data_IF_681476666834
#
_entry.id   IF_681476666834
#
_cell.length_a   1.000
_cell.length_b   1.000
_cell.length_c   1.000
_cell.angle_alpha   90.00
_cell.angle_beta   90.00
_cell.angle_gamma   90.00
#
_symmetry.space_group_name_H-M   'P 1'
#
loop_
_entity.id
_entity.type
_entity.pdbx_description
1 polymer ?
#
# COMPACT_ATOMS: atom_id res chain seq x y z
N UNK A 1 33.06 18.04 1.84
CA UNK A 1 34.02 18.64 2.80
C UNK A 1 33.89 19.94 2.21
N UNK A 2 32.98 20.35 1.63
CA UNK A 2 33.20 22.25 1.59
C UNK A 2 31.22 22.40 1.06
N UNK A 3 30.31 21.57 1.75
CA UNK A 3 29.25 22.32 1.95
C UNK A 3 28.54 21.73 3.18
N UNK A 4 29.05 22.08 3.66
CA UNK A 4 28.48 22.02 5.33
C UNK A 4 28.57 23.64 6.03
N UNK A 5 27.56 24.19 5.92
CA UNK A 5 26.92 25.35 6.43
C UNK A 5 25.26 25.44 6.08
N UNK A 6 23.83 24.94 6.54
CA UNK A 6 23.70 25.97 7.72
C UNK A 6 22.66 25.44 8.22
N UNK A 7 22.60 25.83 9.30
CA UNK A 7 21.68 25.75 10.87
C UNK A 7 20.85 24.00 11.17
N UNK A 8 20.37 24.48 12.68
CA UNK A 8 21.02 24.71 14.01
C UNK A 8 20.10 24.00 14.92
N UNK A 9 20.88 23.24 15.66
CA UNK A 9 20.37 22.26 17.21
C UNK A 9 19.06 21.74 16.97
N UNK A 10 19.43 20.57 17.22
CA UNK A 10 18.24 19.47 18.11
C UNK A 10 19.44 18.97 19.27
N UNK A 11 18.86 19.29 20.24
CA UNK A 11 19.30 19.47 21.65
C UNK A 11 20.44 17.96 21.78
N UNK A 12 20.94 17.56 22.63
CA UNK A 12 21.60 16.48 22.88
C UNK A 12 20.39 15.62 23.44
N UNK A 13 20.28 14.51 23.42
CA UNK A 13 19.53 13.32 23.95
C UNK A 13 19.91 12.99 25.38
N UNK A 14 19.50 13.34 26.59
CA UNK A 14 19.69 12.87 27.55
C UNK A 14 18.68 12.03 28.33
N UNK A 15 19.31 11.12 28.83
CA UNK A 15 18.29 9.36 29.18
C UNK A 15 17.15 10.19 30.37
N UNK A 16 17.39 11.58 31.23
CA UNK A 16 16.33 12.12 32.38
C UNK A 16 15.32 12.54 31.47
N UNK A 17 15.07 13.02 29.72
CA UNK A 17 14.39 13.53 28.74
C UNK A 17 13.44 11.89 28.32
N UNK A 18 14.37 11.02 27.98
CA UNK A 18 13.24 9.82 27.55
C UNK A 18 12.83 9.16 29.06
N UNK A 19 13.20 8.74 30.18
CA UNK A 19 12.55 9.26 31.37
C UNK A 19 10.94 9.75 31.54
N UNK A 20 11.05 10.64 31.17
CA UNK A 20 10.01 11.72 31.73
C UNK A 20 9.12 11.47 30.53
N UNK A 21 9.34 11.31 29.46
CA UNK A 21 8.41 10.88 28.09
C UNK A 21 7.90 9.47 28.70
N UNK A 22 8.14 8.16 28.91
CA UNK A 22 7.85 7.02 29.05
C UNK A 22 7.01 6.92 30.45
N UNK A 23 7.06 8.02 31.60
CA UNK A 23 6.44 8.88 32.47
C UNK A 23 5.00 8.94 32.10
N UNK A 24 4.98 9.55 31.04
CA UNK A 24 4.06 10.81 30.80
C UNK A 24 3.04 9.43 29.44
N UNK A 25 3.69 8.40 29.06
CA UNK A 25 2.64 7.26 28.26
C UNK A 25 2.03 6.26 29.09
N UNK A 26 2.57 6.11 30.61
CA UNK A 26 2.45 5.03 31.75
C UNK A 26 1.29 5.06 31.82
N UNK A 27 0.31 6.59 32.32
CA UNK A 27 -0.82 6.60 32.47
C UNK A 27 -2.37 6.26 31.61
N UNK A 28 -1.70 6.20 30.31
CA UNK A 28 -2.82 5.67 29.73
C UNK A 28 -3.22 4.65 29.61
N UNK A 29 -1.69 3.42 29.93
CA UNK A 29 -2.43 2.12 29.62
C UNK A 29 -2.75 1.43 30.73
N UNK A 30 -2.66 1.71 31.97
CA UNK A 30 -3.62 2.01 32.95
C UNK A 30 -5.24 2.00 32.85
N UNK A 31 -5.50 3.11 31.78
CA UNK A 31 -6.89 3.16 31.73
C UNK A 31 -7.78 2.22 30.25
N UNK A 32 -6.59 1.87 29.72
CA UNK A 32 -7.40 0.91 28.64
C UNK A 32 -7.79 -0.71 29.00
N UNK A 33 -6.76 -0.80 30.31
CA UNK A 33 -6.93 -2.47 31.36
C UNK A 33 -8.35 -2.31 31.83
N UNK A 34 -8.83 -1.87 32.69
CA UNK A 34 -9.70 -1.08 33.23
C UNK A 34 -11.58 -1.53 32.59
N UNK A 35 -11.78 -1.17 31.04
CA UNK A 35 -12.68 -1.60 30.71
C UNK A 35 -13.08 -3.02 30.46
N UNK A 36 -14.07 -3.35 31.22
CA UNK A 36 -14.57 -4.76 31.53
C UNK A 36 -15.66 -5.27 30.28
N UNK A 37 -15.31 -5.53 29.29
CA UNK A 37 -16.01 -6.58 28.02
C UNK A 37 -15.00 -7.35 27.64
N UNK A 38 -15.26 -8.46 28.48
CA UNK A 38 -14.72 -9.77 27.75
C UNK A 38 -15.35 -10.48 26.68
N UNK A 39 -14.59 -10.15 25.79
CA UNK A 39 -15.68 -11.06 24.10
C UNK A 39 -14.97 -12.69 24.25
N UNK A 40 -16.34 -13.50 24.29
CA UNK A 40 -15.84 -14.82 24.14
C UNK A 40 -15.10 -15.34 23.01
N UNK A 41 -13.93 -15.67 23.20
CA UNK A 41 -13.10 -16.25 21.93
C UNK A 41 -13.39 -16.48 20.68
N UNK A 42 -12.55 -15.60 19.48
CA UNK A 42 -12.40 -16.36 18.29
C UNK A 42 -11.31 -17.03 17.93
N UNK A 43 -11.87 -18.00 17.01
CA UNK A 43 -10.23 -18.55 16.27
C UNK A 43 -9.28 -18.31 16.47
N UNK A 44 -8.12 -19.20 15.82
CA UNK A 44 -6.50 -18.86 15.55
C UNK A 44 -6.43 -18.26 14.07
N UNK A 45 -6.64 -16.98 14.34
CA UNK A 45 -6.18 -15.91 13.56
C UNK A 45 -4.85 -15.62 13.13
N UNK A 46 -3.75 -16.73 13.70
CA UNK A 46 -1.87 -16.42 13.52
C UNK A 46 -2.03 -16.67 12.05
N UNK A 47 -1.99 -17.95 11.68
CA UNK A 47 -1.59 -18.96 10.90
C UNK A 47 -1.80 -18.67 9.46
N UNK A 48 -2.60 -17.32 9.32
CA UNK A 48 -2.80 -16.84 7.88
C UNK A 48 -2.03 -15.39 8.00
N UNK A 49 -1.42 -14.38 8.66
CA UNK A 49 -1.17 -13.16 8.98
C UNK A 49 0.52 -13.83 8.31
N UNK A 50 1.14 -14.88 9.19
CA UNK A 50 2.20 -15.37 8.73
C UNK A 50 2.68 -15.91 7.67
N UNK A 51 1.59 -16.23 6.83
CA UNK A 51 1.16 -16.54 5.01
C UNK A 51 1.40 -15.63 4.28
N UNK A 52 0.98 -14.17 4.65
CA UNK A 52 0.97 -13.22 3.81
C UNK A 52 2.15 -12.27 4.00
N UNK A 53 2.86 -12.72 4.46
CA UNK A 53 4.40 -11.98 4.99
C UNK A 53 5.38 -12.60 3.82
N UNK A 54 5.09 -13.61 3.59
CA UNK A 54 6.07 -14.75 2.68
C UNK A 54 5.98 -13.89 1.56
N UNK A 55 4.91 -13.23 1.30
CA UNK A 55 5.13 -12.44 -0.59
C UNK A 55 5.43 -11.03 -0.32
N UNK A 56 5.70 -10.54 -0.02
CA UNK A 56 7.01 -9.50 -0.44
C UNK A 56 6.12 -8.73 -1.81
N UNK A 57 5.00 -7.81 -1.83
CA UNK A 57 4.54 -7.12 -2.74
C UNK A 57 4.30 -5.79 -2.30
N UNK A 58 4.76 -5.17 -1.31
CA UNK A 58 3.69 -3.59 -0.90
C UNK A 58 5.28 -2.94 -0.21
N UNK A 59 5.13 -1.66 0.16
CA UNK A 59 5.63 -1.13 1.19
C UNK A 59 5.54 -1.30 2.57
N UNK A 60 5.75 -2.36 3.12
CA UNK A 60 5.54 -2.80 4.98
C UNK A 60 6.35 -0.84 5.21
N UNK A 61 5.86 -0.24 5.98
CA UNK A 61 6.60 0.62 6.18
C UNK A 61 6.98 0.36 7.92
N UNK A 62 8.23 1.31 8.51
CA UNK A 62 8.15 0.39 10.16
C UNK A 62 6.61 0.48 10.68
N UNK A 63 5.69 1.46 10.51
CA UNK A 63 4.56 1.82 11.05
C UNK A 63 3.49 0.98 10.89
N UNK A 64 3.56 0.69 9.87
CA UNK A 64 2.63 -0.58 9.02
C UNK A 64 2.94 -1.81 9.69
N UNK A 65 3.96 -2.23 9.97
CA UNK A 65 4.34 -3.52 10.31
C UNK A 65 4.32 -3.63 11.94
N UNK A 66 4.59 -2.66 12.72
CA UNK A 66 4.25 -2.04 14.28
C UNK A 66 2.71 -2.45 14.29
N UNK A 67 2.09 -2.08 13.33
CA UNK A 67 0.87 -1.99 13.59
C UNK A 67 0.15 -3.16 13.24
N UNK A 68 0.64 -4.58 12.80
CA UNK A 68 0.60 -5.69 12.32
C UNK A 68 0.85 -6.67 13.58
N UNK A 69 1.66 -5.45 14.37
CA UNK A 69 1.93 -6.38 15.79
C UNK A 69 3.35 -7.33 15.56
N UNK A 70 4.06 -6.48 14.75
CA UNK A 70 5.79 -7.09 14.66
C UNK A 70 6.41 -6.03 15.42
N UNK A 71 7.95 -6.59 16.01
CA UNK A 71 8.79 -5.39 16.52
C UNK A 71 9.41 -4.98 15.57
N UNK A 72 9.51 -4.10 15.30
CA UNK A 72 9.86 -3.11 14.21
C UNK A 72 11.61 -2.86 14.55
N UNK A 73 12.36 -3.11 13.52
CA UNK A 73 14.41 -2.84 13.82
C UNK A 73 15.08 -2.33 12.64
N UNK A 74 15.41 -1.65 12.59
CA UNK A 74 16.55 -1.02 11.60
C UNK A 74 17.74 -1.75 11.05
N UNK A 75 18.05 -2.26 9.74
CA UNK A 75 19.08 -2.97 9.19
C UNK A 75 20.28 -1.76 9.29
N UNK A 76 21.07 -2.54 10.00
CA UNK A 76 22.35 -1.17 9.89
C UNK A 76 23.20 -1.92 8.65
N UNK A 77 23.41 -0.57 8.01
CA UNK A 77 24.47 -0.25 6.97
C UNK A 77 25.30 -1.66 6.55
N UNK A 78 26.38 -2.04 7.29
CA UNK A 78 27.03 -3.18 7.55
C UNK A 78 26.70 -4.23 7.00
N UNK A 79 25.15 -4.77 8.04
CA UNK A 79 24.55 -5.67 7.50
C UNK A 79 24.23 -5.80 6.40
N UNK A 80 23.25 -4.33 5.87
CA UNK A 80 22.93 -4.16 4.45
C UNK A 80 23.85 -4.34 3.56
N UNK A 81 25.09 -4.54 2.82
CA UNK A 81 25.94 -4.45 1.95
C UNK A 81 26.66 -6.11 2.81
N UNK A 82 26.35 -6.38 3.78
CA UNK A 82 26.69 -7.97 3.88
C UNK A 82 25.70 -9.01 3.42
N UNK A 83 24.24 -8.72 3.25
CA UNK A 83 23.25 -8.98 2.49
C UNK A 83 23.02 -8.53 1.06
N UNK A 84 23.56 -7.93 0.53
CA UNK A 84 23.35 -7.10 -1.11
C UNK A 84 24.54 -8.27 -1.42
N UNK A 85 25.74 -8.21 -0.74
CA UNK A 85 26.73 -9.28 -1.14
C UNK A 85 26.86 -10.74 -1.36
N UNK A 86 25.21 -11.12 -1.45
CA UNK A 86 24.78 -12.81 -1.07
C UNK A 86 25.33 -13.35 0.38
N UNK A 87 26.37 -12.46 0.99
CA UNK A 87 26.55 -13.11 2.38
C UNK A 87 25.48 -13.27 3.44
N UNK A 88 25.25 -14.87 4.31
CA UNK A 88 24.37 -14.75 5.60
C UNK A 88 24.61 -13.45 6.66
N UNK A 89 23.28 -13.29 7.41
CA UNK A 89 23.80 -12.26 8.17
C UNK A 89 23.43 -13.28 9.82
N UNK A 90 24.25 -12.96 10.45
CA UNK A 90 24.84 -13.23 11.69
C UNK A 90 24.78 -13.08 12.62
N UNK A 91 24.53 -14.20 13.76
CA UNK A 91 23.53 -13.78 15.24
C UNK A 91 24.02 -12.56 16.13
N UNK A 92 24.32 -11.06 15.85
CA UNK A 92 24.20 -10.13 16.74
C UNK A 92 23.25 -9.33 16.05
N UNK A 93 23.25 -9.31 14.67
CA UNK A 93 22.15 -7.88 14.36
C UNK A 93 21.18 -7.32 15.02
N UNK A 94 20.28 -7.84 15.59
CA UNK A 94 19.86 -6.74 16.51
C UNK A 94 19.84 -7.83 18.26
N UNK A 95 19.95 -5.87 18.85
CA UNK A 95 20.02 -5.99 20.53
C UNK A 95 18.61 -6.53 20.77
N UNK A 96 18.77 -7.62 21.51
CA UNK A 96 17.46 -8.00 22.26
C UNK A 96 17.41 -7.09 23.37
N UNK A 97 16.47 -6.03 23.59
CA UNK A 97 16.45 -5.12 24.44
C UNK A 97 15.36 -6.04 25.41
N UNK A 98 16.16 -6.94 26.27
CA UNK A 98 15.36 -7.66 27.50
C UNK A 98 15.86 -6.81 28.81
N UNK A 99 14.61 -5.98 29.11
CA UNK A 99 14.41 -5.48 30.90
C UNK A 99 13.21 -5.67 31.21
N UNK A 100 12.58 -7.02 31.85
CA UNK A 100 11.65 -6.56 33.01
C UNK A 100 12.50 -6.48 34.42
N UNK A 101 12.15 -5.53 34.92
CA UNK A 101 12.55 -4.30 36.02
C UNK A 101 11.98 -5.41 37.56
N UNK A 102 11.14 -6.41 36.85
CA UNK A 102 10.67 -7.08 38.52
C UNK A 102 10.89 -8.39 38.23
N UNK A 103 12.40 -8.70 37.75
CA UNK A 103 12.52 -10.87 38.00
C UNK A 103 11.60 -11.29 37.88
N UNK A 104 10.61 -11.08 37.27
CA UNK A 104 9.02 -12.02 37.03
C UNK A 104 9.52 -12.58 35.86
N UNK A 105 10.00 -14.35 35.67
CA UNK A 105 9.74 -14.97 34.61
C UNK A 105 8.31 -14.91 33.90
N UNK A 106 8.26 -13.68 32.37
CA UNK A 106 7.36 -13.78 31.50
C UNK A 106 6.46 -15.11 30.91
N UNK A 107 5.20 -15.51 31.64
CA UNK A 107 4.65 -16.76 31.29
C UNK A 107 3.98 -16.41 30.06
N UNK A 108 4.13 -15.46 28.95
CA UNK A 108 3.62 -15.22 27.81
C UNK A 108 4.98 -15.45 27.13
N UNK A 109 5.84 -16.42 26.78
CA UNK A 109 6.37 -16.78 25.99
C UNK A 109 5.68 -17.55 24.46
N UNK A 110 5.15 -16.42 23.67
CA UNK A 110 4.50 -16.65 22.19
C UNK A 110 5.56 -16.60 21.15
N UNK A 111 5.80 -16.46 20.31
CA UNK A 111 7.03 -17.11 19.24
C UNK A 111 6.52 -15.26 19.04
N UNK A 112 7.58 -14.30 18.88
CA UNK A 112 8.22 -13.17 18.79
C UNK A 112 8.63 -12.91 17.39
N UNK A 113 8.20 -12.06 16.71
CA UNK A 113 8.21 -11.74 14.94
C UNK A 113 8.88 -10.33 15.22
N UNK A 114 9.58 -10.04 14.44
CA UNK A 114 10.63 -8.66 14.42
C UNK A 114 10.42 -8.25 12.84
N UNK A 115 9.62 -7.21 12.36
CA UNK A 115 9.82 -6.80 11.25
C UNK A 115 11.33 -5.81 10.83
N UNK A 116 12.34 -6.04 10.20
CA UNK A 116 13.13 -5.73 9.79
C UNK A 116 13.04 -4.11 8.22
N UNK A 117 13.58 -3.09 8.63
CA UNK A 117 13.23 -1.73 7.78
C UNK A 117 15.10 -1.37 7.17
N UNK A 118 15.24 -0.77 6.26
CA UNK A 118 16.41 -0.16 5.75
C UNK A 118 16.10 1.20 6.20
N UNK A 119 17.25 1.97 6.37
CA UNK A 119 17.19 3.29 6.67
C UNK A 119 16.31 4.41 6.63
N UNK A 120 16.18 4.11 5.21
CA UNK A 120 15.26 4.68 4.34
C UNK A 120 13.80 4.46 4.49
N UNK A 121 13.59 3.36 5.56
CA UNK A 121 12.07 2.54 5.84
C UNK A 121 11.44 1.96 4.82
N UNK A 122 12.48 1.52 3.77
CA UNK A 122 11.86 0.22 2.91
C UNK A 122 11.76 -1.11 3.88
N UNK A 123 10.79 -1.75 3.52
CA UNK A 123 11.09 -3.07 4.25
C UNK A 123 12.11 -4.00 3.85
N UNK A 124 12.98 -4.31 4.80
CA UNK A 124 14.22 -5.61 4.80
C UNK A 124 13.54 -6.94 4.89
N UNK A 125 12.74 -6.84 5.69
CA UNK A 125 12.65 -8.50 5.87
C UNK A 125 11.93 -8.95 7.71
N UNK A 126 11.89 -10.17 7.74
CA UNK A 126 11.46 -10.39 9.24
C UNK A 126 12.15 -11.19 9.92
N UNK A 127 12.24 -11.25 11.27
CA UNK A 127 13.14 -12.42 11.86
C UNK A 127 11.78 -12.87 12.49
N UNK A 128 11.87 -14.72 12.53
CA UNK A 128 10.88 -14.95 13.35
C UNK A 128 11.38 -16.06 14.83
N UNK A 129 11.33 -15.89 15.76
CA UNK A 129 12.05 -16.02 17.03
C UNK A 129 11.07 -17.74 17.12
N UNK A 130 11.55 -18.97 17.03
CA UNK A 130 10.69 -20.02 17.92
C UNK A 130 11.59 -20.87 18.63
N UNK A 131 11.03 -21.72 19.76
CA UNK A 131 11.69 -22.30 20.73
C UNK A 131 12.90 -22.43 20.93
N UNK A 132 13.78 -22.58 20.02
CA UNK A 132 15.45 -22.95 19.75
C UNK A 132 15.92 -22.94 18.88
N UNK A 133 15.69 -21.86 17.77
CA UNK A 133 15.59 -21.21 16.25
C UNK A 133 15.40 -20.16 15.66
N UNK A 134 16.09 -19.12 15.27
CA UNK A 134 16.06 -17.56 14.73
C UNK A 134 15.79 -18.61 13.10
N UNK A 135 14.52 -17.90 12.44
CA UNK A 135 14.43 -17.61 10.80
C UNK A 135 14.11 -16.71 10.24
N UNK A 136 14.82 -16.49 9.18
CA UNK A 136 15.07 -15.00 8.84
C UNK A 136 14.48 -15.09 7.15
N UNK A 137 13.36 -13.89 6.82
CA UNK A 137 13.42 -14.15 5.62
C UNK A 137 13.20 -12.56 4.84
N UNK A 138 14.42 -12.65 4.60
CA UNK A 138 14.79 -10.47 3.95
C UNK A 138 14.25 -10.49 2.75
N UNK A 139 13.51 -9.34 2.08
CA UNK A 139 12.88 -9.04 0.86
C UNK A 139 14.41 -8.05 0.70
N UNK A 140 14.41 -8.13 -0.73
CA UNK A 140 15.47 -6.98 -1.88
C UNK A 140 14.56 -5.91 -2.01
N UNK A 141 13.80 -5.25 -1.37
CA UNK A 141 13.13 -3.95 -2.40
C UNK A 141 13.73 -3.28 -3.50
N UNK A 142 12.74 -3.61 -4.64
CA UNK A 142 13.04 -2.92 -5.82
C UNK A 142 13.70 -1.73 -5.40
N UNK A 143 14.38 -1.26 -6.31
CA UNK A 143 14.92 0.21 -5.94
C UNK A 143 14.28 0.68 -6.30
N UNK A 144 13.63 1.99 -5.81
CA UNK A 144 13.03 2.81 -5.79
C UNK A 144 12.93 3.77 -7.32
N UNK A 145 11.84 3.07 -8.48
CA UNK A 145 12.36 4.28 -9.88
C UNK A 145 11.45 5.21 -10.21
N UNK A 146 12.21 6.31 -10.50
CA UNK A 146 11.37 7.66 -10.99
C UNK A 146 10.13 6.84 -12.18
N UNK A 147 8.85 7.04 -11.77
CA UNK A 147 8.15 7.01 -12.55
C UNK A 147 7.71 7.70 -13.41
N UNK A 148 7.99 7.90 -14.71
CA UNK A 148 7.58 8.97 -15.66
C UNK A 148 6.43 8.85 -15.86
N UNK A 149 5.21 9.92 -16.22
CA UNK A 149 3.75 10.26 -16.16
C UNK A 149 3.53 10.53 -17.92
N UNK A 150 2.90 9.80 -18.79
CA UNK A 150 2.21 10.15 -20.02
C UNK A 150 1.24 10.28 -20.10
N UNK A 151 0.69 10.68 -20.66
CA UNK A 151 -0.81 11.09 -21.36
C UNK A 151 -1.00 10.05 -22.47
N UNK A 152 -2.50 9.30 -22.99
CA UNK A 152 -2.35 9.07 -24.10
C UNK A 152 -2.18 10.08 -25.51
N UNK A 153 -2.68 11.12 -25.71
CA UNK A 153 -2.57 12.03 -26.26
C UNK A 153 -0.83 12.57 -26.79
N UNK A 154 -0.19 12.35 -25.67
CA UNK A 154 1.47 12.28 -25.70
C UNK A 154 2.19 11.89 -26.52
N UNK A 155 1.91 10.50 -26.26
CA UNK A 155 1.82 9.00 -26.84
C UNK A 155 1.56 8.94 -28.14
N UNK A 156 0.32 8.83 -28.90
CA UNK A 156 -0.23 9.44 -29.96
C UNK A 156 0.96 10.31 -31.31
N UNK A 157 0.94 11.56 -30.10
CA UNK A 157 2.08 12.51 -30.61
C UNK A 157 3.32 12.40 -31.20
N UNK A 158 3.58 10.91 -30.25
CA UNK A 158 4.98 10.57 -30.13
C UNK A 158 6.37 10.85 -29.81
N UNK A 159 6.11 11.51 -28.31
CA UNK A 159 6.24 12.44 -27.12
C UNK A 159 7.09 11.20 -26.29
N UNK A 160 6.79 10.00 -26.72
CA UNK A 160 7.32 8.96 -25.86
C UNK A 160 9.21 8.65 -26.43
N UNK A 161 10.00 8.27 -25.51
CA UNK A 161 11.40 8.75 -25.20
C UNK A 161 12.18 7.92 -26.42
N UNK A 162 12.67 8.04 -27.27
CA UNK A 162 13.11 7.63 -28.59
C UNK A 162 14.46 5.95 -28.39
N UNK A 163 14.93 6.69 -27.08
CA UNK A 163 16.13 5.73 -26.14
C UNK A 163 15.28 4.56 -25.71
N UNK A 164 14.01 4.67 -24.81
CA UNK A 164 13.33 3.53 -24.38
C UNK A 164 12.34 3.11 -25.64
N UNK A 165 12.01 3.51 -26.42
CA UNK A 165 11.53 2.89 -27.91
C UNK A 165 12.10 1.89 -28.29
N UNK A 166 13.80 2.61 -28.64
CA UNK A 166 14.64 1.43 -29.19
C UNK A 166 15.22 0.72 -28.70
N UNK A 167 15.09 0.38 -27.00
CA UNK A 167 14.95 -0.55 -26.07
C UNK A 167 14.22 -1.55 -26.19
N UNK A 168 13.01 -1.09 -26.00
CA UNK A 168 11.48 -2.00 -26.66
C UNK A 168 11.25 -1.89 -25.17
N UNK A 169 9.80 -2.07 -24.87
CA UNK A 169 8.99 -1.69 -23.64
C UNK A 169 8.41 -3.54 -23.50
N UNK A 170 7.96 -3.34 -21.62
CA UNK A 170 7.33 -4.63 -21.36
C UNK A 170 5.85 -3.94 -20.80
N UNK A 171 4.52 -4.14 -21.37
CA UNK A 171 3.62 -3.21 -20.93
C UNK A 171 2.66 -4.19 -20.04
N UNK A 172 1.65 -3.76 -19.52
CA UNK A 172 0.39 -4.31 -19.29
C UNK A 172 -0.35 -3.32 -19.05
N UNK A 173 -2.12 -3.44 -19.41
CA UNK A 173 -3.19 -2.78 -19.75
C UNK A 173 -4.25 -2.90 -19.08
N UNK A 174 -4.80 -2.23 -17.99
CA UNK A 174 -5.85 -2.14 -16.75
C UNK A 174 -6.16 -1.31 -16.10
N UNK A 175 -6.96 -1.09 -15.69
CA UNK A 175 -7.43 -0.56 -14.57
C UNK A 175 -6.13 0.04 -13.28
N UNK A 176 -5.66 -1.21 -13.10
CA UNK A 176 -4.31 -1.45 -11.84
C UNK A 176 -5.47 -0.92 -10.04
N UNK A 177 -6.50 -0.66 -10.24
CA UNK A 177 -7.64 -0.52 -9.44
C UNK A 177 -7.06 -0.98 -7.58
N UNK A 178 -6.23 -0.48 -6.74
CA UNK A 178 -5.86 -0.83 -5.69
C UNK A 178 -4.54 -1.57 -5.93
N UNK A 179 -4.18 -1.77 -6.96
CA UNK A 179 -3.06 -2.85 -7.21
C UNK A 179 -3.07 -3.84 -6.35
N UNK A 180 -3.98 -4.66 -6.76
CA UNK A 180 -4.10 -5.99 -5.56
C UNK A 180 -3.15 -7.34 -6.08
N UNK A 181 -2.74 -7.97 -5.56
CA UNK A 181 -1.89 -9.39 -5.55
C UNK A 181 -2.41 -9.74 -7.05
N UNK A 182 -3.39 -9.73 -8.08
CA UNK A 182 -3.88 -10.14 -9.20
C UNK A 182 -2.96 -8.70 -10.25
N UNK A 183 -2.74 -8.23 -9.93
CA UNK A 183 -1.52 -6.64 -10.91
C UNK A 183 -0.53 -7.00 -10.27
N UNK A 184 -0.01 -7.64 -9.03
CA UNK A 184 1.34 -7.32 -8.90
C UNK A 184 1.91 -8.96 -9.61
N UNK A 185 1.22 -9.98 -9.90
CA UNK A 185 1.84 -10.75 -10.57
C UNK A 185 2.22 -10.60 -12.40
N UNK A 186 1.03 -9.66 -12.48
CA UNK A 186 1.11 -8.77 -14.07
C UNK A 186 2.68 -7.89 -14.12
N UNK A 187 2.99 -7.05 -13.03
CA UNK A 187 3.85 -6.15 -13.17
C UNK A 187 5.27 -7.31 -12.75
N UNK A 188 5.60 -8.28 -11.71
CA UNK A 188 6.54 -9.05 -11.61
C UNK A 188 6.71 -9.78 -13.01
N UNK A 189 5.64 -10.31 -14.03
CA UNK A 189 6.44 -10.38 -15.25
C UNK A 189 6.86 -9.42 -16.10
N UNK A 190 6.54 -8.21 -16.10
CA UNK A 190 7.34 -7.21 -16.82
C UNK A 190 8.78 -7.21 -16.20
N UNK A 191 8.77 -7.03 -15.22
CA UNK A 191 9.94 -7.21 -14.52
C UNK A 191 10.80 -8.34 -14.38
N UNK A 192 10.32 -9.16 -15.01
CA UNK A 192 11.14 -10.39 -15.65
C UNK A 192 12.48 -10.37 -16.62
N UNK A 193 11.93 -9.32 -17.57
CA UNK A 193 12.13 -8.96 -19.01
C UNK A 193 13.21 -7.70 -18.63
N UNK A 194 14.34 -7.67 -18.37
CA UNK A 194 15.19 -6.71 -17.93
C UNK A 194 16.00 -5.70 -18.83
N UNK A 195 15.35 -6.55 -20.25
CA UNK A 195 16.04 -5.51 -21.65
C UNK A 195 15.09 -4.83 -21.98
N UNK A 196 14.04 -4.53 -21.10
CA UNK A 196 12.86 -3.95 -21.37
C UNK A 196 12.55 -3.07 -20.45
N UNK A 197 12.16 -1.81 -21.32
CA UNK A 197 11.37 -0.58 -19.81
C UNK A 197 10.09 -1.27 -19.36
N UNK A 198 10.19 -1.34 -18.40
CA UNK A 198 8.66 -2.24 -17.42
C UNK A 198 7.90 -0.62 -17.37
N UNK A 199 6.29 -0.85 -17.78
CA UNK A 199 5.39 0.43 -17.59
C UNK A 199 3.66 0.20 -17.26
N UNK A 200 3.13 0.50 -17.40
CA UNK A 200 1.39 -0.25 -17.54
C UNK A 200 1.32 1.46 -18.16
N UNK A 201 0.05 0.52 -18.87
CA UNK A 201 -1.44 1.87 -19.27
C UNK A 201 -2.18 1.47 -18.32
N UNK A 202 -2.81 2.53 -17.86
CA UNK A 202 -3.83 2.74 -17.14
C UNK A 202 -4.93 4.09 -17.53
N UNK A 203 -5.57 3.93 -16.34
CA UNK A 203 -6.96 5.05 -16.70
C UNK A 203 -7.12 5.63 -15.40
N UNK A 204 -7.66 6.97 -15.66
CA UNK A 204 -7.27 8.09 -14.76
C UNK A 204 -8.58 7.70 -13.80
N UNK A 205 -9.89 7.36 -14.00
CA UNK A 205 -10.69 6.59 -13.58
C UNK A 205 -11.28 5.55 -14.41
N UNK A 206 -11.66 4.57 -13.28
CA UNK A 206 -12.32 3.24 -14.19
C UNK A 206 -13.32 3.57 -15.32
N UNK A 207 -13.51 2.43 -16.31
CA UNK A 207 -14.56 2.23 -16.97
C UNK A 207 -15.91 2.29 -16.16
N UNK A 208 -16.19 2.23 -15.27
CA UNK A 208 -17.50 1.64 -14.02
C UNK A 208 -17.58 3.50 -13.69
N UNK A 209 -16.53 3.78 -13.10
CA UNK A 209 -16.79 5.27 -12.83
C UNK A 209 -16.85 6.07 -14.03
N UNK A 210 -16.69 5.93 -15.13
CA UNK A 210 -17.02 6.54 -16.45
C UNK A 210 -18.64 6.51 -16.99
N UNK A 211 -19.06 5.29 -16.45
CA UNK A 211 -20.30 5.09 -16.69
C UNK A 211 -21.36 5.51 -16.08
N UNK A 212 -20.97 6.07 -14.63
CA UNK A 212 -22.10 6.48 -13.51
C UNK A 212 -22.76 5.37 -12.53
N UNK A 213 -22.22 4.29 -12.71
CA UNK A 213 -22.67 2.91 -11.78
C UNK A 213 -21.20 2.67 -10.74
N UNK A 214 -21.04 3.64 -9.64
CA UNK A 214 -19.97 3.32 -9.72
C UNK A 214 -19.57 3.50 -8.13
N UNK A 215 -19.23 2.74 -6.88
CA UNK A 215 -19.43 2.44 -5.75
C UNK A 215 -18.00 3.15 -5.00
N UNK A 216 -16.96 3.66 -5.78
CA UNK A 216 -15.75 4.22 -5.76
C UNK A 216 -14.63 3.57 -6.34
N UNK A 217 -13.42 4.29 -6.19
CA UNK A 217 -11.94 3.64 -6.47
C UNK A 217 -11.14 2.85 -5.04
N UNK A 218 -11.31 1.50 -5.47
CA UNK A 218 -10.34 1.28 -4.34
C UNK A 218 -8.99 1.77 -4.26
N UNK A 219 -8.45 2.53 -4.79
CA UNK A 219 -7.08 3.23 -4.32
C UNK A 219 -7.08 5.04 -5.43
N UNK A 220 -7.08 6.15 -4.99
CA UNK A 220 -7.12 7.39 -5.26
C UNK A 220 -5.51 6.91 -6.91
N UNK A 221 -5.99 8.22 -7.71
CA UNK A 221 -4.95 7.87 -8.85
C UNK A 221 -3.57 8.48 -8.00
N UNK A 222 -3.46 9.05 -7.02
CA UNK A 222 -2.16 9.60 -6.50
C UNK A 222 -1.94 8.07 -5.71
N UNK A 223 -2.47 7.59 -4.93
CA UNK A 223 -2.13 6.35 -4.52
C UNK A 223 -1.51 5.05 -5.42
N UNK A 224 -2.09 5.06 -6.82
CA UNK A 224 -1.99 4.42 -7.94
C UNK A 224 -0.61 4.90 -8.16
N UNK A 225 -0.24 6.12 -8.65
CA UNK A 225 0.78 6.28 -9.34
C UNK A 225 2.22 5.79 -7.80
N UNK A 226 2.08 6.16 -6.68
CA UNK A 226 2.81 5.82 -6.07
C UNK A 226 3.19 4.11 -5.78
N UNK A 227 1.82 3.11 -5.83
CA UNK A 227 1.99 1.88 -6.30
C UNK A 227 3.11 1.53 -6.87
N UNK A 228 2.66 2.71 -8.78
CA UNK A 228 3.89 2.00 -9.72
C UNK A 228 5.08 2.36 -9.82
N UNK A 229 5.66 3.33 -8.55
CA UNK A 229 7.14 3.32 -8.52
C UNK A 229 7.41 2.86 -7.45
N UNK A 230 6.69 2.44 -6.42
CA UNK A 230 7.25 1.71 -5.58
C UNK A 230 7.29 -0.36 -5.71
N UNK A 231 6.66 -0.25 -7.01
CA UNK A 231 6.30 -1.56 -7.34
C UNK A 231 8.24 -1.24 -8.84
N UNK A 232 8.79 -0.74 -9.17
CA UNK A 232 9.84 -0.67 -10.20
C UNK A 232 9.42 -0.17 -11.37
N UNK A 233 8.48 -0.01 -11.81
CA UNK A 233 7.89 0.66 -12.86
C UNK A 233 8.64 1.83 -13.36
N UNK A 234 8.90 2.00 -15.05
CA UNK A 234 9.84 3.20 -15.19
C UNK A 234 8.73 4.10 -15.84
N UNK A 235 7.36 4.16 -16.13
CA UNK A 235 6.45 4.73 -16.97
C UNK A 235 5.28 4.21 -16.45
N UNK A 236 4.17 5.29 -16.54
CA UNK A 236 2.87 5.29 -16.73
C UNK A 236 2.37 5.79 -17.61
N UNK A 237 1.23 5.37 -18.87
CA UNK A 237 0.84 5.74 -19.82
C UNK A 237 -0.44 5.87 -19.29
N UNK A 238 -1.07 7.06 -19.24
CA UNK A 238 -2.58 7.34 -18.69
C UNK A 238 -3.44 7.36 -19.54
N UNK A 239 -4.83 6.75 -19.48
CA UNK A 239 -6.04 7.60 -20.50
C UNK A 239 -7.20 8.15 -20.04
N UNK A 240 -7.41 8.78 -20.21
CA UNK A 240 -8.51 9.38 -19.98
C UNK A 240 -9.61 9.26 -20.76
N UNK A 241 -10.68 8.64 -20.21
CA UNK A 241 -12.01 7.78 -20.81
C UNK A 241 -12.65 8.95 -21.68
N UNK A 242 -12.66 8.86 -22.87
CA UNK A 242 -13.73 9.85 -23.62
C UNK A 242 -14.30 8.72 -24.49
N UNK A 243 -15.65 9.32 -25.20
CA UNK A 243 -16.19 8.78 -26.13
C UNK A 243 -15.30 8.53 -27.36
N UNK A 244 -14.54 9.38 -28.01
CA UNK A 244 -13.37 9.31 -28.61
C UNK A 244 -12.84 8.23 -28.89
N UNK A 245 -12.19 8.26 -27.79
CA UNK A 245 -11.16 7.36 -27.03
C UNK A 245 -11.92 5.88 -27.07
N UNK A 246 -13.20 5.81 -26.43
CA UNK A 246 -14.15 4.37 -26.68
C UNK A 246 -13.94 4.23 -27.95
N UNK A 247 -13.85 4.71 -29.17
CA UNK A 247 -14.06 4.05 -30.69
C UNK A 247 -13.18 3.60 -31.25
N UNK A 248 -11.72 3.15 -30.10
CA UNK A 248 -10.67 3.31 -30.98
C UNK A 248 -10.80 1.35 -31.10
N UNK A 249 -10.38 1.41 -32.44
CA UNK A 249 -10.13 -0.52 -32.46
C UNK A 249 -9.42 -0.68 -31.77
N UNK A 250 -9.39 -2.35 -31.35
CA UNK A 250 -7.99 -3.07 -30.42
C UNK A 250 -7.07 -3.09 -31.11
N UNK A 251 -7.16 -3.41 -32.38
CA UNK A 251 -5.91 -3.98 -33.29
C UNK A 251 -5.31 -2.52 -33.69
N UNK A 252 -5.80 -1.08 -33.80
CA UNK A 252 -5.14 -0.19 -33.57
C UNK A 252 -4.56 0.74 -32.10
N UNK A 253 -5.11 0.64 -31.00
CA UNK A 253 -4.74 0.52 -30.22
C UNK A 253 -3.40 -0.34 -30.01
N UNK A 254 -3.02 -1.81 -29.97
CA UNK A 254 -2.23 -2.16 -29.91
C UNK A 254 -0.64 -2.23 -30.80
N UNK A 255 -1.59 -1.43 -31.73
CA UNK A 255 -0.82 -1.10 -32.84
C UNK A 255 -0.20 0.05 -32.48
N UNK A 256 -0.63 1.01 -31.93
CA UNK A 256 -0.47 2.23 -31.50
C UNK A 256 0.91 1.87 -30.45
N UNK A 257 0.88 0.69 -29.19
CA UNK A 257 1.50 0.76 -28.27
C UNK A 257 2.88 0.35 -29.09
N UNK A 258 2.54 -0.53 -29.78
CA UNK A 258 3.89 -1.23 -30.61
C UNK A 258 4.88 -0.37 -31.41
N UNK A 259 3.98 0.67 -32.17
CA UNK A 259 4.94 1.63 -32.72
C UNK A 259 5.16 2.98 -32.16
N UNK A 260 4.74 3.08 -31.53
CA UNK A 260 4.57 4.59 -30.58
C UNK A 260 5.56 4.13 -28.82
N UNK A 261 5.46 3.20 -28.78
CA UNK A 261 6.07 2.92 -27.57
C UNK A 261 6.97 1.66 -27.39
N UNK A 262 7.17 0.93 -28.50
CA UNK A 262 8.34 0.11 -28.93
C UNK A 262 7.93 -0.86 -28.08
N UNK A 263 6.48 -0.96 -27.89
CA UNK A 263 6.05 -2.81 -27.24
C UNK A 263 7.21 -3.90 -27.60
N UNK A 264 7.22 -4.48 -26.76
CA UNK A 264 8.06 -5.84 -27.01
C UNK A 264 7.33 -7.33 -26.55
N UNK A 265 6.90 -6.97 -25.27
CA UNK A 265 6.66 -7.67 -24.43
C UNK A 265 5.14 -7.06 -23.99
N UNK A 266 3.94 -8.23 -23.95
CA UNK A 266 2.86 -7.60 -23.36
C UNK A 266 2.39 -8.71 -22.17
N UNK A 267 1.96 -8.31 -21.25
CA UNK A 267 1.24 -9.29 -20.14
C UNK A 267 0.14 -8.79 -19.67
N UNK A 268 -0.98 -9.83 -19.70
CA UNK A 268 -2.10 -9.96 -19.25
C UNK A 268 -2.55 -10.80 -19.06
N UNK A 269 -4.32 -10.68 -17.48
CA UNK A 269 -4.81 -11.46 -17.50
C UNK A 269 -5.76 -12.43 -18.44
N UNK A 270 -5.94 -13.32 -18.52
CA UNK A 270 -7.05 -14.37 -19.39
C UNK A 270 -8.24 -13.40 -19.83
N UNK A 271 -8.68 -12.86 -18.64
CA UNK A 271 -10.38 -12.31 -18.74
C UNK A 271 -9.70 -10.51 -19.62
N UNK A 272 -8.74 -10.42 -19.95
CA UNK A 272 -8.44 -8.85 -20.75
C UNK A 272 -8.93 -8.79 -22.34
N UNK A 273 -9.01 -7.64 -22.49
CA UNK A 273 -10.35 -7.55 -23.61
C UNK A 273 -9.81 -6.05 -23.68
N UNK A 274 -9.77 -5.67 -25.05
CA UNK A 274 -9.56 -4.10 -25.24
C UNK A 274 -10.53 -3.82 -26.90
N UNK A 275 -10.13 -2.34 -26.95
CA UNK A 275 -10.52 -1.87 -28.32
C UNK A 275 -12.14 -1.94 -28.38
N UNK A 276 -12.46 -1.20 -29.20
CA UNK A 276 -14.40 -0.71 -29.40
C UNK A 276 -15.37 -1.80 -29.04
N UNK A 277 -15.84 -1.99 -27.82
CA UNK A 277 -16.91 -2.32 -27.33
C UNK A 277 -16.15 -4.12 -27.02
N UNK A 278 -14.70 -3.91 -26.94
CA UNK A 278 -13.97 -4.44 -25.89
C UNK A 278 -13.50 -6.01 -27.25
N UNK A 279 -13.70 -5.88 -28.78
CA UNK A 279 -13.83 -6.59 -29.62
C UNK A 279 -12.53 -7.37 -29.59
N UNK A 280 -11.16 -7.01 -29.01
CA UNK A 280 -10.09 -7.80 -28.98
C UNK A 280 -9.88 -8.49 -27.62
N UNK A 281 -10.20 -9.34 -27.72
CA UNK A 281 -9.65 -10.58 -26.44
C UNK A 281 -8.64 -11.39 -26.77
N UNK A 282 -8.27 -12.35 -25.69
CA UNK A 282 -6.90 -13.29 -25.68
C UNK A 282 -7.18 -14.02 -26.88
N UNK A 283 -7.37 -14.64 -27.99
CA UNK A 283 -7.37 -15.33 -28.71
C UNK A 283 -7.22 -14.34 -29.92
N UNK A 284 -7.72 -13.09 -30.13
CA UNK A 284 -7.20 -12.03 -31.18
C UNK A 284 -6.06 -11.39 -31.12
N UNK A 285 -5.73 -11.02 -29.85
CA UNK A 285 -4.61 -10.60 -28.97
C UNK A 285 -3.21 -11.65 -29.69
N UNK A 286 -3.26 -12.83 -29.28
CA UNK A 286 -2.31 -14.04 -29.93
C UNK A 286 -1.58 -13.69 -31.14
N UNK A 287 -2.95 -13.50 -32.29
CA UNK A 287 -2.83 -13.46 -33.41
C UNK A 287 -2.20 -11.94 -33.88
N UNK A 288 -2.49 -11.08 -33.07
CA UNK A 288 -1.80 -9.38 -33.49
C UNK A 288 -0.83 -9.84 -33.02
N UNK A 289 -0.41 -10.46 -31.42
CA UNK A 289 1.24 -10.40 -31.40
C UNK A 289 1.78 -10.93 -32.33
N UNK A 290 1.53 -12.01 -33.01
CA UNK A 290 2.46 -12.80 -34.25
C UNK A 290 2.63 -11.46 -35.34
N UNK A 291 1.87 -11.09 -35.54
CA UNK A 291 1.58 -9.96 -36.49
C UNK A 291 2.62 -8.85 -36.16
N UNK A 292 2.62 -8.02 -35.40
CA UNK A 292 3.00 -7.18 -34.55
C UNK A 292 4.77 -7.15 -34.25
N UNK A 293 4.47 -8.55 -33.92
CA UNK A 293 6.45 -8.89 -33.26
C UNK A 293 6.46 -8.81 -32.04
N UNK A 294 5.65 -9.06 -31.06
CA UNK A 294 5.48 -8.96 -29.41
C UNK A 294 5.31 -10.05 -28.88
N UNK A 295 5.63 -10.53 -27.68
CA UNK A 295 5.94 -11.42 -26.91
C UNK A 295 4.23 -11.30 -26.13
N UNK A 296 3.46 -12.54 -26.44
CA UNK A 296 2.31 -12.60 -25.32
C UNK A 296 2.41 -13.14 -23.91
N UNK A 297 2.86 -12.38 -23.20
CA UNK A 297 2.70 -13.38 -21.69
C UNK A 297 1.02 -13.15 -21.07
N UNK A 298 0.67 -14.48 -20.93
CA UNK A 298 -0.89 -15.03 -20.00
C UNK A 298 -0.87 -15.01 -18.31
N UNK A 299 -1.04 -14.19 -17.37
CA UNK A 299 -0.98 -14.45 -15.95
C UNK A 299 -2.59 -14.92 -15.38
N UNK A 300 -2.68 -16.53 -15.12
CA UNK A 300 -2.98 -16.96 -14.01
C UNK A 300 -3.92 -15.50 -13.03
N UNK A 301 -5.26 -16.29 -12.72
CA UNK A 301 -6.00 -15.48 -12.26
C UNK A 301 -5.45 -15.98 -10.12
N UNK A 302 -5.36 -14.93 -9.98
CA UNK A 302 -4.80 -15.20 -8.34
C UNK A 302 -6.32 -15.27 -7.46
N UNK A 303 -6.38 -16.46 -6.77
CA UNK A 303 -7.76 -16.79 -5.53
C UNK A 303 -7.12 -16.90 -4.22
N UNK A 304 -7.98 -16.09 -3.63
CA UNK A 304 -8.10 -16.52 -2.19
C UNK A 304 -9.55 -16.51 -1.72
N UNK A 305 -9.55 -17.50 -0.84
CA UNK A 305 -10.88 -17.74 -0.46
C UNK A 305 -11.69 -18.21 -1.07
N UNK A 306 -11.54 -19.36 -1.88
CA UNK A 306 -12.33 -20.21 -3.38
C UNK A 306 -12.46 -18.95 -4.67
N UNK A 307 -12.78 -17.79 -4.24
CA UNK A 307 -12.70 -17.07 -5.54
C UNK A 307 -11.48 -16.01 -6.02
N UNK A 308 -11.67 -15.53 -6.98
CA UNK A 308 -11.57 -14.60 -7.53
C UNK A 308 -10.53 -13.37 -7.26
N UNK A 309 -9.38 -12.67 -6.97
CA UNK A 309 -9.72 -11.67 -6.88
C UNK A 309 -9.85 -10.56 -7.50
N UNK A 310 -9.94 -9.59 -7.16
CA UNK A 310 -10.57 -8.43 -7.90
C UNK A 310 -10.71 -6.87 -7.24
N UNK A 311 -10.82 -6.10 -8.20
CA UNK A 311 -11.00 -4.86 -7.22
C UNK A 311 -12.36 -4.38 -7.01
N UNK A 312 -13.31 -5.31 -7.83
CA UNK A 312 -14.79 -5.18 -7.20
C UNK A 312 -14.88 -6.35 -5.83
N UNK A 313 -13.98 -7.07 -5.81
CA UNK A 313 -14.42 -8.04 -4.59
C UNK A 313 -13.52 -6.95 -3.23
N UNK A 314 -12.97 -6.18 -3.72
CA UNK A 314 -12.22 -5.82 -2.65
C UNK A 314 -13.04 -4.29 -2.01
N UNK A 315 -13.38 -3.73 -2.96
CA UNK A 315 -14.55 -2.90 -2.73
C UNK A 315 -15.80 -2.83 -1.66
N UNK A 316 -16.28 -4.39 -2.35
CA UNK A 316 -17.67 -5.20 -1.30
C UNK A 316 -16.66 -5.50 -0.33
N UNK A 317 -15.55 -5.91 -0.02
CA UNK A 317 -14.60 -6.30 1.10
C UNK A 317 -14.32 -4.93 2.47
N UNK A 318 -13.96 -3.98 1.72
CA UNK A 318 -14.07 -2.66 2.41
C UNK A 318 -15.34 -1.83 3.38
N UNK A 319 -16.78 -2.04 1.50
CA UNK A 319 -18.28 -1.58 1.78
C UNK A 319 -18.65 -2.01 3.48
N UNK A 320 -18.39 -3.52 3.84
CA UNK A 320 -18.67 -4.37 4.36
C UNK A 320 -17.82 -4.44 5.72
N UNK A 321 -17.01 -3.38 5.73
CA UNK A 321 -15.62 -3.29 6.53
C UNK A 321 -14.88 -4.92 6.70
N UNK A 322 -15.41 -5.70 5.94
CA UNK A 322 -14.16 -6.77 5.82
C UNK A 322 -12.84 -6.02 5.67
N UNK A 323 -12.07 -5.50 6.31
CA UNK A 323 -10.56 -4.90 5.95
C UNK A 323 -9.90 -6.32 6.22
N UNK A 324 -10.04 -7.30 6.88
CA UNK A 324 -9.21 -8.66 6.82
C UNK A 324 -9.07 -9.21 5.38
N UNK A 325 -10.13 -9.54 4.53
CA UNK A 325 -10.02 -9.81 3.32
C UNK A 325 -9.34 -9.14 2.51
N UNK A 326 -10.12 -7.27 2.89
CA UNK A 326 -9.22 -6.73 1.66
C UNK A 326 -8.21 -6.80 1.79
N UNK A 327 -7.56 -6.95 3.12
CA UNK A 327 -5.89 -6.86 3.68
C UNK A 327 -4.99 -8.13 2.72
N UNK A 328 -5.84 -9.24 2.91
CA UNK A 328 -5.57 -10.60 2.38
C UNK A 328 -5.20 -10.30 0.90
N UNK A 329 -5.98 -9.96 -0.24
CA UNK A 329 -5.93 -9.11 -1.84
C UNK A 329 -5.09 -8.29 -1.69
N UNK A 330 -5.19 -7.24 -1.32
CA UNK A 330 -4.12 -6.08 -1.37
C UNK A 330 -2.92 -6.24 -1.10
N UNK A 331 -2.45 -7.23 0.09
CA UNK A 331 -1.32 -7.54 0.36
C UNK A 331 -1.12 -6.20 1.42
N UNK A 332 -1.58 -5.27 1.15
CA UNK A 332 -1.69 -4.34 2.37
C UNK A 332 -2.80 -3.93 3.25
N UNK A 333 -2.70 -3.22 4.28
CA UNK A 333 -4.12 -2.72 5.22
C UNK A 333 -4.65 -2.19 3.86
N UNK A 334 -5.83 -1.82 3.63
CA UNK A 334 -6.61 -0.65 2.81
C UNK A 334 -6.54 0.54 3.58
N UNK A 335 -6.23 1.68 2.65
CA UNK A 335 -5.43 2.77 2.87
C UNK A 335 -6.59 4.09 2.34
N UNK A 336 -7.62 4.78 2.99
CA UNK A 336 -8.47 5.77 2.56
C UNK A 336 -7.33 7.47 2.29
N UNK A 337 -7.26 7.35 0.93
CA UNK A 337 -6.67 8.85 1.14
C UNK A 337 -6.90 10.63 1.22
N UNK A 338 -6.47 11.05 2.58
CA UNK A 338 -6.96 12.22 2.97
C UNK A 338 -6.53 13.59 2.28
N UNK A 339 -5.97 13.52 1.06
CA UNK A 339 -5.19 14.56 0.48
C UNK A 339 -6.43 15.20 0.12
N UNK A 340 -6.33 16.87 0.41
CA UNK A 340 -7.51 17.77 -0.03
C UNK A 340 -8.61 17.43 0.08
N UNK A 341 -8.70 17.02 1.48
CA UNK A 341 -9.95 17.02 2.40
C UNK A 341 -9.03 18.37 3.51
N UNK A 342 -10.53 19.26 3.80
CA UNK A 342 -10.63 20.33 4.83
C UNK A 342 -11.11 20.08 5.97
N UNK A 343 -10.08 19.77 7.17
CA UNK A 343 -10.81 19.26 8.21
C UNK A 343 -11.02 20.76 9.44
N UNK A 344 -12.37 20.16 9.79
CA UNK A 344 -12.67 21.09 11.08
C UNK A 344 -12.48 20.65 11.93
N UNK A 345 -12.59 21.47 13.37
CA UNK A 345 -12.72 20.88 14.41
C UNK A 345 -14.03 20.72 14.89
N UNK A 346 -14.84 19.51 15.52
CA UNK A 346 -15.63 19.61 15.66
C UNK A 346 -16.30 20.00 17.29
N UNK A 347 -17.60 20.92 17.02
CA UNK A 347 -17.55 21.61 18.06
C UNK A 347 -18.30 20.66 19.24
N UNK A 348 -19.25 19.58 18.78
CA UNK A 348 -19.27 18.39 19.18
C UNK A 348 -18.56 17.30 19.32
N UNK A 349 -18.11 17.75 21.08
CA UNK A 349 -17.33 16.61 21.65
C UNK A 349 -16.57 17.10 23.23
N UNK A 350 -17.10 16.89 24.24
CA UNK A 350 -16.62 17.18 25.18
C UNK A 350 -14.78 16.55 25.35
N UNK A 351 -14.26 17.22 26.14
CA UNK A 351 -13.10 17.07 26.75
C UNK A 351 -12.85 15.81 27.14
N UNK A 352 -12.60 14.61 26.54
CA UNK A 352 -11.97 13.79 27.26
C UNK A 352 -10.86 13.75 28.38
N UNK A 353 -10.88 13.30 29.75
CA UNK A 353 -9.55 14.05 31.03
C UNK A 353 -8.69 12.97 30.33
N UNK A 354 -8.56 12.22 29.15
CA UNK A 354 -7.71 11.62 29.08
C UNK A 354 -6.67 12.39 27.64
N UNK A 355 -5.71 13.25 27.84
CA UNK A 355 -5.25 13.99 26.81
C UNK A 355 -5.78 14.69 25.72
N UNK A 356 -6.45 15.93 25.80
CA UNK A 356 -6.91 16.50 24.48
C UNK A 356 -7.24 16.51 23.42
N UNK A 357 -8.01 15.18 23.48
CA UNK A 357 -8.14 15.02 21.89
C UNK A 357 -9.68 15.49 21.63
N UNK A 358 -9.79 15.53 20.67
CA UNK A 358 -11.08 16.65 19.95
C UNK A 358 -11.61 16.11 18.66
N UNK A 359 -12.65 15.79 18.25
CA UNK A 359 -13.53 15.34 17.17
C UNK A 359 -12.78 16.21 15.80
N UNK A 360 -12.24 15.91 14.66
CA UNK A 360 -12.54 16.69 13.73
C UNK A 360 -12.85 16.30 12.41
N UNK A 361 -13.80 16.92 11.91
CA UNK A 361 -14.67 16.15 10.63
C UNK A 361 -13.67 16.94 9.39
N UNK A 362 -14.21 15.96 8.73
CA UNK A 362 -13.91 16.57 6.68
C UNK A 362 -15.06 15.98 6.09
N UNK A 363 -15.58 16.66 5.35
CA UNK A 363 -16.89 16.51 4.11
C UNK A 363 -15.86 15.30 3.06
N UNK A 364 -16.13 14.45 2.79
CA UNK A 364 -15.35 13.78 1.66
C UNK A 364 -16.01 14.25 0.22
N UNK A 365 -14.80 14.30 -0.30
CA UNK A 365 -14.81 14.70 -1.83
C UNK A 365 -14.36 13.78 -2.71
N UNK A 366 -13.76 13.04 -2.08
CA UNK A 366 -13.11 11.63 -3.17
C UNK A 366 -13.74 10.99 -3.86
N UNK A 367 -13.70 10.21 -4.90
CA UNK A 367 -14.44 8.85 -5.52
C UNK A 367 -13.85 7.52 -4.45
N UNK A 368 -13.18 7.68 -3.60
CA UNK A 368 -12.67 6.17 -2.69
C UNK A 368 -13.29 5.47 -2.36
N UNK A 369 -13.49 4.14 -2.55
CA UNK A 369 -14.72 3.35 -1.64
C UNK A 369 -14.19 3.81 -0.44
N UNK A 370 -15.51 3.83 0.70
CA UNK A 370 -15.84 4.14 1.80
C UNK A 370 -16.41 2.26 2.39
N UNK A 371 -16.16 2.72 3.52
CA UNK A 371 -17.03 1.55 4.83
C UNK A 371 -18.11 1.78 4.80
N UNK A 372 -19.01 1.45 5.37
CA UNK A 372 -20.21 1.38 5.55
C UNK A 372 -20.31 2.45 6.90
N UNK A 373 -21.51 2.59 7.42
CA UNK A 373 -21.58 3.81 8.35
C UNK A 373 -21.06 3.02 9.68
N UNK A 374 -20.34 3.86 10.31
CA UNK A 374 -19.62 3.24 11.58
C UNK A 374 -18.80 4.06 12.37
N UNK A 375 -17.93 3.21 13.40
CA UNK A 375 -16.46 3.57 14.34
C UNK A 375 -15.80 2.44 13.82
N UNK A 376 -14.90 2.80 13.52
CA UNK A 376 -13.33 2.25 13.08
C UNK A 376 -12.06 2.66 13.79
N UNK A 377 -11.27 1.49 14.24
CA UNK A 377 -9.78 1.46 14.82
C UNK A 377 -9.27 1.87 13.39
N UNK A 378 -8.81 3.06 13.42
CA UNK A 378 -8.11 2.84 12.40
C UNK A 378 -6.42 3.65 12.69
N UNK A 379 -5.56 4.10 11.92
CA UNK A 379 -4.43 4.61 12.11
C UNK A 379 -4.16 5.33 11.48
N UNK A 380 -3.83 6.91 11.24
CA UNK A 380 -3.63 7.81 10.55
C UNK A 380 -1.63 7.93 10.70
N UNK A 381 -1.79 7.93 9.09
CA UNK A 381 -0.50 8.54 8.78
C UNK A 381 -0.05 10.32 8.85
N UNK A 382 0.29 10.56 9.20
CA UNK A 382 0.31 12.03 9.21
C UNK A 382 1.88 12.77 8.09
N UNK A 383 1.84 13.94 7.46
CA UNK A 383 2.88 14.36 6.65
C UNK A 383 4.32 14.47 7.01
N UNK A 384 4.42 14.06 8.47
CA UNK A 384 5.64 14.09 9.48
C UNK A 384 5.96 12.43 9.50
N UNK A 385 5.56 11.27 8.89
CA UNK A 385 5.56 10.08 8.69
C UNK A 385 5.45 9.05 9.75
N UNK A 386 5.22 10.01 11.13
CA UNK A 386 4.76 9.49 12.15
C UNK A 386 3.19 9.07 12.32
N UNK A 387 3.32 8.11 13.15
CA UNK A 387 1.96 7.21 12.73
C UNK A 387 0.67 7.71 14.10
N UNK A 388 -0.54 7.70 14.19
CA UNK A 388 -1.40 7.82 15.60
C UNK A 388 -2.72 6.79 14.98
N UNK A 389 -2.92 6.02 16.18
CA UNK A 389 -3.78 5.01 16.52
C UNK A 389 -4.82 5.86 17.16
N UNK A 390 -6.42 6.27 16.02
CA UNK A 390 -7.51 6.14 16.71
C UNK A 390 -9.13 5.96 16.28
N UNK A 391 -9.75 6.27 16.45
CA UNK A 391 -11.21 6.49 16.49
C UNK A 391 -11.85 6.99 15.05
N UNK A 392 -11.79 6.04 14.02
CA UNK A 392 -12.59 7.08 12.95
C UNK A 392 -14.15 6.24 12.59
N UNK A 393 -14.79 7.82 12.72
CA UNK A 393 -16.22 7.45 12.38
C UNK A 393 -16.96 8.04 11.13
N UNK A 394 -17.15 7.04 10.35
CA UNK A 394 -18.13 7.66 8.75
C UNK A 394 -19.69 7.49 9.19
N UNK A 395 -20.19 8.56 8.28
CA UNK A 395 -21.55 9.04 8.38
C UNK A 395 -21.82 9.43 7.22
N UNK A 396 -22.93 8.69 6.70
CA UNK A 396 -23.77 9.51 5.24
C UNK A 396 -24.83 9.48 5.64
N UNK A 397 -24.76 11.16 5.55
CA UNK A 397 -25.93 11.53 6.13
C UNK A 397 -26.38 12.16 4.76
N UNK A 398 -26.41 13.88 4.65
CA UNK A 398 -26.75 14.57 3.52
C UNK A 398 -25.49 15.11 2.44
N UNK A 399 -24.44 14.12 3.50
CA UNK A 399 -23.28 14.12 2.66
C UNK A 399 -22.17 12.94 3.65
N UNK A 400 -21.09 12.61 2.70
CA UNK A 400 -20.31 11.23 3.55
C UNK A 400 -19.56 12.41 4.43
N UNK A 401 -19.46 12.30 5.62
CA UNK A 401 -18.66 12.93 6.27
C UNK A 401 -17.55 11.64 7.06
N UNK A 402 -16.15 12.00 7.21
CA UNK A 402 -15.48 11.34 8.48
C UNK A 402 -15.19 12.00 9.50
N UNK A 403 -15.43 11.78 10.86
CA UNK A 403 -14.20 12.07 11.61
C UNK A 403 -13.83 11.49 12.26
N UNK A 404 -12.18 12.17 12.91
CA UNK A 404 -10.98 11.42 13.50
C UNK A 404 -11.31 12.49 15.00
N UNK A 405 -10.77 11.12 15.79
CA UNK A 405 -10.36 11.71 16.80
C UNK A 405 -8.93 11.70 17.56
N UNK A 406 -8.65 13.08 17.30
CA UNK A 406 -7.10 13.54 17.62
C UNK A 406 -6.70 14.86 18.27
N UNK A 407 -5.68 14.46 18.43
CA UNK A 407 -4.89 16.03 19.26
C UNK A 407 -5.25 17.43 18.32
N UNK A 408 -5.73 18.15 19.54
CA UNK A 408 -5.87 19.89 18.75
C UNK A 408 -4.75 20.06 18.18
N UNK A 409 -5.04 20.51 16.82
CA UNK A 409 -4.24 21.09 15.70
C UNK A 409 -3.18 19.98 14.84
N UNK A 410 -3.66 19.17 14.63
CA UNK A 410 -2.40 17.72 14.15
C UNK A 410 -3.40 17.50 12.94
N UNK A 411 -4.88 17.58 13.03
CA UNK A 411 -6.10 17.55 11.87
C UNK A 411 -5.76 17.84 10.52
N UNK A 412 -4.67 18.82 10.56
CA UNK A 412 -4.05 19.44 9.12
C UNK A 412 -3.25 18.42 8.03
N UNK A 413 -2.62 17.57 8.69
CA UNK A 413 -1.72 17.03 8.95
C UNK A 413 -1.51 15.25 8.33
N UNK A 414 -3.31 14.98 8.46
CA UNK A 414 -3.47 13.41 8.06
C UNK A 414 -3.35 13.55 6.53
N UNK A 415 -2.19 12.41 6.52
CA UNK A 415 -2.80 11.89 4.67
C UNK A 415 -3.18 10.96 4.00
N UNK A 416 -3.40 9.98 4.99
CA UNK A 416 -3.96 8.66 4.87
C UNK A 416 -4.87 8.00 6.15
N UNK A 417 -5.68 7.50 6.26
CA UNK A 417 -6.03 6.59 7.45
C UNK A 417 -6.50 5.08 6.61
N UNK A 418 -5.37 4.31 7.56
CA UNK A 418 -5.29 3.31 7.47
C UNK A 418 -6.33 2.55 8.64
N UNK A 419 -7.38 1.44 7.59
CA UNK A 419 -8.53 0.73 8.38
C UNK A 419 -7.80 -0.34 9.12
N UNK A 420 -7.66 -1.21 10.21
CA UNK A 420 -7.02 -2.31 10.58
C UNK A 420 -8.31 -3.29 10.65
N UNK A 421 -7.81 -4.50 10.00
CA UNK A 421 -8.39 -6.10 10.15
C UNK A 421 -9.22 -6.25 11.26
N UNK A 422 -9.40 -5.48 12.34
CA UNK A 422 -10.73 -5.36 13.46
C UNK A 422 -11.83 -5.29 12.83
N UNK A 423 -12.11 -4.53 11.66
CA UNK A 423 -13.36 -4.18 11.40
C UNK A 423 -13.97 -3.23 12.41
N UNK A 424 -15.83 -3.20 11.77
CA UNK A 424 -16.27 -2.35 12.77
C UNK A 424 -16.46 -2.12 14.50
N UNK A 425 -16.39 -1.30 14.77
CA UNK A 425 -16.62 -1.61 16.70
C UNK A 425 -17.89 -1.73 16.72
#
# INVERSE_FOLDING_TARGET
LEDAACYESLGEFSIERGIENDRRFAGIRKNLEKSSDKPKSPVKDSDTVTAAIQSHLLSFTPSLASLCGFKCDLLKKDYEKSYLNGRPLHGKMFSWIERPEDGRKSEFASDKEIAVFYEDSSFAGMIVKGDFRLSYGFVVPRAKKECRLFTWKQIADGAFPLDWKKQGTALSVGSFDGMHSGHLDLVDSLMKKKEFVPGIVTFRSSYRAFKGDYEGEVSTFRQKMNFCSQNGLSFVIVIDFSPEFSKIEGTDFIKILCDKCGMRFLSEGLDFTCGYKGAVDMESLSKIAGDCGFELCTVDDRIFDGSRVSSSRIRSSVQNADFWSAQKMLLRPFAYDCSGLEWKDSEDGGETDEKKLKWCSASVKSNQVLPCDGQYDVVLSLETQESFRTICSVERGSGTEIRLLMPSGENRRVEEIFFTSAGKR
#
